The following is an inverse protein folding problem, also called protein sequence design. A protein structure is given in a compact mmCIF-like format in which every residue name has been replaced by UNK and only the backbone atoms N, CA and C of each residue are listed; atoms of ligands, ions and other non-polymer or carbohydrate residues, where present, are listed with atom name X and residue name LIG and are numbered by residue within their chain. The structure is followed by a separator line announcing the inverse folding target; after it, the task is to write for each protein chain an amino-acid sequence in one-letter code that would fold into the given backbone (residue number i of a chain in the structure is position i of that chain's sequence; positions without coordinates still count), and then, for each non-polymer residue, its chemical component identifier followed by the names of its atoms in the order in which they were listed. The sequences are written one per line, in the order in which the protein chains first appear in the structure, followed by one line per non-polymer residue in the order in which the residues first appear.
data_IF_397747364703
#
_entry.id   IF_397747364703
#
_cell.length_a   1.000
_cell.length_b   1.000
_cell.length_c   1.000
_cell.angle_alpha   90.00
_cell.angle_beta   90.00
_cell.angle_gamma   90.00
#
_symmetry.space_group_name_H-M   'P 1'
#
loop_
_entity.id
_entity.type
_entity.pdbx_description
1 polymer ?
#
# COMPACT_ATOMS: atom_id res chain seq x y z
N UNK A 1 1.54 23.24 -4.54
CA UNK A 1 1.93 23.09 -2.91
C UNK A 1 0.27 21.87 -2.76
N UNK A 2 -1.04 22.30 -3.48
CA UNK A 2 -2.11 21.58 -2.69
C UNK A 2 -1.56 19.76 -2.29
N UNK A 3 -1.17 19.41 -3.51
CA UNK A 3 -0.66 17.67 -4.10
C UNK A 3 0.30 18.27 -3.24
N UNK A 4 1.77 18.82 -2.47
CA UNK A 4 2.72 18.51 -2.05
C UNK A 4 1.52 17.84 -0.20
N UNK A 5 1.23 18.93 -0.10
CA UNK A 5 0.42 18.05 1.24
C UNK A 5 -0.18 17.20 1.10
N UNK A 6 -1.48 16.96 0.32
CA UNK A 6 -2.35 15.90 0.64
C UNK A 6 -1.10 14.67 0.27
N UNK A 7 0.19 14.69 -0.26
CA UNK A 7 0.58 13.56 -0.23
C UNK A 7 1.44 13.48 1.17
N UNK A 8 1.82 14.43 1.70
CA UNK A 8 2.45 14.35 3.29
C UNK A 8 1.64 14.03 4.47
N UNK A 9 0.46 14.28 3.92
CA UNK A 9 -1.02 14.02 5.09
C UNK A 9 -1.18 12.33 4.93
N UNK A 10 -0.51 12.16 3.66
CA UNK A 10 -1.41 10.67 3.38
C UNK A 10 -0.32 9.50 4.27
N UNK A 11 1.14 9.88 4.24
CA UNK A 11 1.92 9.44 5.10
C UNK A 11 1.68 9.29 6.66
N UNK A 12 0.74 10.42 7.03
CA UNK A 12 0.66 10.61 8.55
C UNK A 12 0.06 9.72 8.82
N UNK A 13 0.02 8.25 8.62
CA UNK A 13 -0.05 7.23 9.52
C UNK A 13 0.38 6.20 9.37
N UNK A 14 0.22 5.20 10.83
CA UNK A 14 1.32 4.16 10.24
C UNK A 14 0.63 2.80 9.81
N UNK A 15 -0.58 2.72 9.55
CA UNK A 15 -1.47 1.43 8.83
C UNK A 15 -0.64 2.27 7.12
N UNK A 16 -0.96 3.18 7.08
CA UNK A 16 -0.67 3.57 5.44
C UNK A 16 0.80 3.33 5.30
N UNK A 17 1.89 3.51 6.16
CA UNK A 17 3.31 3.40 5.76
C UNK A 17 3.21 2.07 5.83
N UNK A 18 2.81 0.89 6.71
CA UNK A 18 3.01 -0.37 6.57
C UNK A 18 2.32 -0.72 5.11
N UNK A 19 1.21 -0.48 4.88
CA UNK A 19 1.01 -0.22 3.28
C UNK A 19 1.79 -0.20 2.10
N UNK A 20 2.99 1.00 2.85
CA UNK A 20 3.42 1.47 1.46
C UNK A 20 4.71 0.28 1.40
N UNK A 21 5.29 0.00 2.42
CA UNK A 21 6.38 -1.04 2.74
C UNK A 21 5.76 -1.96 1.94
N UNK A 22 4.80 -2.58 2.13
CA UNK A 22 4.44 -4.08 1.66
C UNK A 22 4.42 -3.95 -0.11
N UNK A 23 4.02 -2.70 -0.64
CA UNK A 23 4.00 -2.34 -2.13
C UNK A 23 4.77 -1.99 -2.76
N UNK A 24 5.81 -1.74 -1.88
CA UNK A 24 7.29 -1.32 -2.89
C UNK A 24 7.84 -2.70 -3.28
N UNK A 25 7.64 -3.23 -2.13
CA UNK A 25 8.02 -5.17 -2.44
C UNK A 25 6.99 -6.11 -3.88
N UNK A 26 5.75 -5.59 -3.96
CA UNK A 26 5.10 -6.34 -5.00
C UNK A 26 3.92 -5.51 -4.49
N UNK A 27 3.72 -6.04 -6.16
CA UNK A 27 1.58 -5.62 -6.30
C UNK A 27 0.68 -6.47 -5.59
N UNK A 28 -0.02 -5.83 -4.81
CA UNK A 28 -0.92 -6.79 -3.61
C UNK A 28 -2.18 -6.47 -3.89
N UNK A 29 -3.63 -7.22 -3.71
CA UNK A 29 -4.82 -7.47 -3.74
C UNK A 29 -4.97 -6.83 -2.57
N UNK A 30 -6.23 -6.53 -2.12
CA UNK A 30 -6.79 -5.66 -0.87
C UNK A 30 -6.61 -6.90 0.09
N UNK A 31 -7.13 -8.20 -0.46
CA UNK A 31 -7.09 -9.82 0.73
C UNK A 31 -5.57 -9.60 0.90
N UNK A 32 -4.26 -9.94 0.44
CA UNK A 32 -3.02 -9.73 0.23
C UNK A 32 -3.29 -9.12 2.24
N UNK A 33 -3.15 -7.25 1.58
CA UNK A 33 -3.09 -6.22 2.96
C UNK A 33 -3.80 -6.93 3.97
N UNK A 34 -5.04 -6.90 3.75
CA UNK A 34 -5.81 -7.44 4.96
C UNK A 34 -5.26 -8.47 5.38
N UNK A 35 -4.92 -9.69 5.06
CA UNK A 35 -3.90 -10.52 5.70
C UNK A 35 -2.72 -10.42 6.53
N UNK A 36 -1.98 -9.80 6.14
CA UNK A 36 -0.50 -8.70 6.14
C UNK A 36 -1.12 -8.07 7.30
N UNK A 37 -1.66 -7.31 7.35
CA UNK A 37 -1.84 -5.80 8.50
C UNK A 37 -3.04 -6.45 9.46
N UNK A 38 -3.55 -7.62 9.29
CA UNK A 38 -4.56 -8.07 9.90
C UNK A 38 -6.19 -7.02 10.46
N UNK A 39 -5.98 -6.59 9.41
CA UNK A 39 -7.33 -4.94 9.38
C UNK A 39 -8.26 -5.26 8.48
N UNK A 40 -9.49 -5.08 8.76
CA UNK A 40 -11.15 -5.17 7.85
C UNK A 40 -10.84 -4.97 6.37
N UNK A 41 -11.28 -5.50 5.39
CA UNK A 41 -11.67 -4.87 4.28
C UNK A 41 -11.50 -3.27 3.97
N UNK A 42 -12.95 -2.62 4.83
CA UNK A 42 -13.01 -1.28 4.67
C UNK A 42 -11.89 -0.41 5.32
N UNK A 43 -11.16 -0.56 6.57
CA UNK A 43 -9.69 -0.03 6.33
C UNK A 43 -8.87 -0.51 5.38
N UNK A 44 -8.59 -1.03 5.01
CA UNK A 44 -7.66 -1.87 4.11
C UNK A 44 -7.98 -0.53 2.83
N UNK A 45 -9.03 -0.56 1.83
CA UNK A 45 -9.66 -0.28 0.69
C UNK A 45 -9.33 1.18 1.19
N UNK A 46 -10.38 1.62 2.38
CA UNK A 46 -10.40 3.62 2.54
C UNK A 46 -8.58 3.69 2.44
N UNK A 47 -7.75 3.26 3.55
CA UNK A 47 -6.34 4.20 3.25
C UNK A 47 -5.38 3.08 2.03
N UNK A 48 -5.74 2.42 1.10
CA UNK A 48 -5.47 2.32 -0.20
C UNK A 48 -5.65 3.82 -0.93
N UNK A 49 -7.49 3.59 -0.71
CA UNK A 49 -8.00 5.03 -1.41
C UNK A 49 -6.95 6.33 -1.16
N UNK A 50 -6.93 5.77 0.26
CA UNK A 50 -6.13 7.63 0.44
C UNK A 50 -4.54 7.69 -0.70
N UNK A 51 -4.04 6.89 -0.29
CA UNK A 51 -2.72 6.66 -1.13
C UNK A 51 -2.70 6.70 -2.58
N UNK A 52 -3.44 6.07 -3.07
CA UNK A 52 -4.06 6.08 -4.66
C UNK A 52 -4.40 7.72 -5.15
N UNK A 53 -5.13 8.38 -3.87
CA UNK A 53 -5.90 9.34 -4.37
C UNK A 53 -4.58 10.73 -4.19
N UNK A 54 -3.79 10.37 -3.04
CA UNK A 54 -2.43 11.08 -3.17
C UNK A 54 -1.23 11.06 -3.92
N UNK A 55 -1.49 10.03 -5.44
CA UNK A 55 -0.47 9.87 -6.23
C UNK A 55 0.29 8.58 -6.23
N UNK A 56 0.83 8.14 -4.98
CA UNK A 56 2.06 6.90 -4.87
C UNK A 56 1.23 5.59 -5.63
N UNK A 57 0.06 5.24 -5.73
CA UNK A 57 -0.07 4.00 -6.27
C UNK A 57 -1.34 4.09 -7.58
N UNK A 58 -0.74 2.63 -8.29
CA UNK A 58 -1.46 2.71 -9.69
C UNK A 58 -2.40 1.30 -9.19
N UNK A 59 -3.51 1.64 -9.64
CA UNK A 59 -5.02 0.29 -9.63
C UNK A 59 -5.31 -0.37 -10.77
N UNK A 60 -4.85 -1.76 -10.79
CA UNK A 60 -5.29 -2.06 -11.91
C UNK A 60 -6.29 -3.52 -11.38
N UNK A 61 -7.87 -3.34 -12.24
CA UNK A 61 -8.56 -4.45 -12.02
C UNK A 61 -8.72 -5.39 -12.79
N UNK A 62 -9.17 -6.69 -12.38
CA UNK A 62 -9.53 -7.61 -13.36
C UNK A 62 -10.22 -8.46 -12.75
N UNK A 63 -11.52 -9.03 -13.87
CA UNK A 63 -12.61 -9.05 -13.00
C UNK A 63 -13.03 -8.31 -11.46
N UNK A 64 -13.32 -9.22 -10.58
CA UNK A 64 -13.66 -8.50 -9.44
C UNK A 64 -12.71 -8.16 -8.08
N UNK A 65 -11.11 -8.56 -8.89
CA UNK A 65 -9.71 -7.93 -8.29
C UNK A 65 -9.36 -7.09 -8.37
N UNK A 66 -8.96 -6.04 -6.93
CA UNK A 66 -8.49 -4.93 -7.28
C UNK A 66 -6.87 -5.20 -7.16
N UNK A 67 -6.04 -4.82 -8.22
CA UNK A 67 -4.30 -4.91 -7.54
C UNK A 67 -3.76 -3.74 -7.36
N UNK A 68 -3.25 -3.37 -6.71
CA UNK A 68 -2.32 -1.45 -6.54
C UNK A 68 -1.06 -1.94 -5.89
N UNK A 69 -0.13 -0.92 -7.01
CA UNK A 69 1.15 -1.26 -6.88
C UNK A 69 1.88 0.12 -6.88
N UNK A 70 2.98 0.20 -6.76
CA UNK A 70 3.84 0.99 -7.02
C UNK A 70 4.55 1.20 -8.31
N UNK A 71 4.51 1.85 -9.35
CA UNK A 71 5.36 2.48 -10.84
C UNK A 71 5.99 3.33 -10.64
N UNK A 72 7.44 3.11 -10.32
CA UNK A 72 8.31 4.64 -9.14
C UNK A 72 8.70 5.18 -10.68
N UNK A 73 8.80 4.42 -12.09
CA UNK A 73 8.75 5.45 -13.56
C UNK A 73 7.82 6.23 -13.87
N UNK A 74 6.74 6.04 -12.78
CA UNK A 74 5.81 7.03 -13.38
C UNK A 74 4.93 7.56 -12.14
N UNK A 75 5.74 8.00 -11.14
CA UNK A 75 5.93 9.33 -10.43
C UNK A 75 6.41 10.05 -10.12
N UNK A 76 5.98 11.12 -9.53
CA UNK A 76 6.75 12.98 -9.52
C UNK A 76 7.55 12.41 -8.96
N UNK A 77 8.54 13.29 -9.59
CA UNK A 77 10.31 13.35 -8.45
C UNK A 77 10.04 13.17 -6.83
N UNK A 78 9.54 14.17 -6.31
CA UNK A 78 9.21 14.08 -4.94
C UNK A 78 8.30 13.08 -4.44
N UNK A 79 7.72 12.78 -5.07
CA UNK A 79 6.68 11.60 -4.52
C UNK A 79 7.76 10.06 -4.00
N UNK A 80 8.11 9.93 -5.00
CA UNK A 80 9.74 9.01 -5.17
C UNK A 80 10.70 9.06 -3.81
N UNK A 81 11.08 10.57 -3.82
CA UNK A 81 12.02 11.06 -2.54
C UNK A 81 11.95 10.82 -1.71
N UNK A 82 10.22 10.79 -1.46
CA UNK A 82 9.54 10.68 0.23
C UNK A 82 9.25 9.01 0.22
N UNK A 83 8.78 8.04 -1.02
CA UNK A 83 8.71 6.81 -0.94
C UNK A 83 10.73 6.11 -0.49
N UNK A 84 11.30 6.92 -0.76
CA UNK A 84 12.76 6.35 -0.32
C UNK A 84 13.10 6.51 0.70
N UNK A 85 12.88 7.62 1.05
CA UNK A 85 12.62 8.38 2.73
C UNK A 85 12.30 7.26 3.77
N UNK A 86 10.84 6.83 3.46
CA UNK A 86 10.18 6.30 3.98
C UNK A 86 10.35 4.38 4.17
N UNK A 87 11.46 4.62 3.12
CA UNK A 87 11.65 2.78 2.86
C UNK A 87 12.83 2.64 3.64
N UNK A 88 13.72 3.61 3.27
CA UNK A 88 15.19 4.12 4.77
C UNK A 88 14.47 3.94 5.94
N UNK A 89 13.53 4.77 6.06
CA UNK A 89 12.84 4.85 8.01
C UNK A 89 13.09 3.56 8.16
N UNK A 90 12.12 2.45 7.58
CA UNK A 90 11.40 1.33 7.74
C UNK A 90 12.59 0.12 7.89
N UNK A 91 13.62 0.74 7.38
CA UNK A 91 14.74 -0.72 6.79
C UNK A 91 14.65 -1.68 8.01
N UNK A 92 14.94 -1.06 9.40
CA UNK A 92 15.24 -1.69 10.15
C UNK A 92 14.16 -1.65 11.22
N UNK A 93 12.70 -1.75 11.54
CA UNK A 93 12.08 -1.60 11.80
C UNK A 93 11.58 -3.03 11.92
N UNK A 94 11.05 -3.23 13.09
CA UNK A 94 10.53 -4.56 13.70
C UNK A 94 9.52 -5.22 13.15
N UNK A 95 8.14 -3.93 13.27
CA UNK A 95 7.34 -4.40 12.20
C UNK A 95 6.99 -4.37 11.00
N UNK A 96 8.24 -3.66 10.30
CA UNK A 96 8.05 -3.45 8.85
C UNK A 96 8.51 -4.65 8.12
N UNK A 97 9.21 -5.61 9.12
CA UNK A 97 10.19 -6.72 8.88
C UNK A 97 9.21 -7.80 9.05
N UNK A 98 8.43 -7.79 10.08
CA UNK A 98 7.65 -8.55 10.17
C UNK A 98 6.61 -8.73 9.49
N UNK A 99 6.05 -7.80 8.78
CA UNK A 99 5.06 -7.41 7.73
C UNK A 99 5.42 -8.36 6.53
N UNK A 100 6.76 -7.81 5.75
CA UNK A 100 7.64 -8.67 4.91
C UNK A 100 7.38 -9.92 5.27
N UNK A 101 7.72 -10.33 6.01
CA UNK A 101 7.58 -11.86 6.38
C UNK A 101 6.31 -12.81 5.95
N UNK A 102 5.41 -11.24 6.93
CA UNK A 102 3.99 -12.28 6.61
C UNK A 102 3.33 -12.38 5.38
N UNK A 103 3.87 -10.88 4.69
CA UNK A 103 3.55 -10.97 2.89
C UNK A 103 3.62 -12.09 2.19
N UNK A 104 5.00 -12.87 2.09
CA UNK A 104 5.02 -14.11 1.31
C UNK A 104 4.64 -15.07 1.90
N UNK A 105 4.14 -15.15 2.81
CA UNK A 105 3.01 -16.28 3.26
C UNK A 105 1.33 -15.70 3.10
N UNK A 106 0.98 -14.49 2.31
CA UNK A 106 -0.33 -14.19 1.84
C UNK A 106 -0.86 -14.90 0.67
N UNK A 107 -1.95 -14.85 0.85
CA UNK A 107 -2.37 -15.75 -0.66
C UNK A 107 -3.67 -14.88 -1.11
N UNK A 108 -3.92 -14.83 -2.47
CA UNK A 108 -4.50 -13.97 -3.51
C UNK A 108 -6.29 -15.18 -3.05
N UNK A 109 -7.05 -14.97 -2.13
CA UNK A 109 -7.83 -15.52 -2.06
C UNK A 109 -8.95 -14.90 -3.02
N UNK A 110 -10.42 -15.97 -2.98
CA UNK A 110 -11.02 -16.09 -4.38
C UNK A 110 -12.44 -14.02 -4.10
N UNK A 111 -12.67 -13.85 -5.05
CA UNK A 111 -12.94 -12.36 -4.93
C UNK A 111 -14.30 -12.18 -3.51
N UNK A 112 -14.73 -13.59 -3.46
CA UNK A 112 -15.80 -13.97 -2.61
C UNK A 112 -15.45 -12.71 -1.10
N UNK A 113 -13.64 -13.13 -0.91
CA UNK A 113 -12.98 -13.08 0.42
C UNK A 113 -12.55 -11.38 0.11
N UNK A 114 -12.69 -10.71 -1.12
CA UNK A 114 -12.56 -9.05 -1.42
C UNK A 114 -13.74 -8.42 -2.50
N UNK A 115 -14.98 -8.59 -2.10
CA UNK A 115 -16.03 -8.64 -3.04
C UNK A 115 -16.23 -6.78 -3.53
N UNK A 116 -15.37 -6.31 -2.27
CA UNK A 116 -15.44 -4.18 -2.90
C UNK A 116 -13.94 -3.79 -2.79
N UNK A 117 -13.18 -5.03 -3.35
CA UNK A 117 -12.00 -4.41 -3.96
C UNK A 117 -12.00 -3.57 -5.38
#
# INVERSE_FOLDING_TARGET
MHDLIKAIKSLSDETRLRMLNLLLQRECCVCEVMQVLEISQTRASRNLSILYDAGFLKLRKEGLWAYYSIDKSSLEDYLTLLLESIQAALKDNAVAIQDLARLKEAKRLGPQYCQKC
#
